data_IF_796684641901
#
_entry.id   IF_796684641901
#
_cell.length_a   1.000
_cell.length_b   1.000
_cell.length_c   1.000
_cell.angle_alpha   90.00
_cell.angle_beta   90.00
_cell.angle_gamma   90.00
#
_symmetry.space_group_name_H-M   'P 1'
#
loop_
_entity.id
_entity.type
_entity.pdbx_description
1 polymer ?
#
# COMPACT_ATOMS: atom_id res chain seq x y z
N UNK A 1 -12.74 -11.37 7.52
CA UNK A 1 -11.17 -10.40 7.03
C UNK A 1 -11.58 -9.23 7.22
N UNK A 2 -10.48 -8.68 7.00
CA UNK A 2 -10.48 -7.23 7.05
C UNK A 2 -9.15 -7.00 6.09
N UNK A 3 -9.28 -5.33 5.52
CA UNK A 3 -7.79 -4.80 5.10
C UNK A 3 -7.14 -4.13 5.82
N UNK A 4 -5.91 -3.28 5.52
CA UNK A 4 -5.31 -2.33 6.44
C UNK A 4 -5.77 -1.44 6.09
N UNK A 5 -6.05 -1.13 5.37
CA UNK A 5 -7.09 0.22 5.24
C UNK A 5 -8.72 0.33 6.09
N UNK A 6 -9.32 -0.80 6.19
CA UNK A 6 -10.43 -0.53 6.82
C UNK A 6 -10.27 -1.13 8.58
N UNK A 7 -8.96 -0.48 8.94
CA UNK A 7 -8.61 -0.45 10.37
C UNK A 7 -7.67 1.25 10.98
N UNK A 8 -8.76 1.65 11.83
CA UNK A 8 -8.91 3.04 12.08
C UNK A 8 -7.56 3.38 12.16
N UNK A 9 -6.46 2.64 13.07
CA UNK A 9 -5.55 3.20 13.05
C UNK A 9 -4.40 2.88 12.27
N UNK A 10 -4.44 1.85 11.68
CA UNK A 10 -2.89 0.90 10.39
C UNK A 10 -3.67 1.69 9.73
N UNK A 11 -5.02 2.47 8.78
CA UNK A 11 -4.65 3.24 7.97
C UNK A 11 -3.95 4.46 7.76
N UNK A 12 -4.27 5.07 8.94
CA UNK A 12 -3.68 6.80 8.79
C UNK A 12 -2.62 6.12 9.16
N UNK A 13 -1.87 5.57 9.89
CA UNK A 13 -0.25 4.86 10.56
C UNK A 13 0.28 4.52 8.96
N UNK A 14 -0.09 3.68 8.39
CA UNK A 14 0.39 3.56 6.79
C UNK A 14 0.53 4.77 6.00
N UNK A 15 -0.28 5.41 6.17
CA UNK A 15 -0.36 7.00 5.25
C UNK A 15 0.77 7.85 5.81
N UNK A 16 1.07 7.58 6.85
CA UNK A 16 1.99 8.70 7.51
C UNK A 16 3.00 8.28 7.35
N UNK A 17 3.52 7.21 7.49
CA UNK A 17 4.70 6.11 7.08
C UNK A 17 4.94 6.94 5.66
N UNK A 18 4.01 6.37 4.90
CA UNK A 18 4.24 6.73 3.04
C UNK A 18 4.46 8.39 2.90
N UNK A 19 4.04 8.92 3.72
CA UNK A 19 4.34 10.64 3.62
C UNK A 19 5.49 11.12 4.04
N UNK A 20 6.19 10.46 4.92
CA UNK A 20 7.58 10.58 5.33
C UNK A 20 8.63 10.93 4.72
N UNK A 21 9.30 11.57 4.65
CA UNK A 21 10.65 12.18 3.95
C UNK A 21 11.45 11.06 3.18
N UNK A 22 11.05 10.58 1.99
CA UNK A 22 11.81 9.95 1.11
C UNK A 22 10.99 8.04 1.43
N UNK A 23 10.56 8.02 1.97
CA UNK A 23 9.72 6.79 1.79
C UNK A 23 8.72 6.49 0.36
N UNK A 24 8.09 7.68 0.41
CA UNK A 24 7.67 7.79 -1.20
C UNK A 24 7.83 7.01 -2.03
N UNK A 25 9.33 7.51 -2.32
CA UNK A 25 10.18 6.86 -3.39
C UNK A 25 10.74 5.80 -3.47
N UNK A 26 10.46 4.85 -2.60
CA UNK A 26 10.92 4.08 -2.71
C UNK A 26 10.04 2.45 -2.65
N UNK A 27 8.75 3.09 -3.04
CA UNK A 27 7.78 2.45 -2.95
C UNK A 27 6.73 1.97 -4.32
N UNK A 28 7.02 1.05 -5.21
CA UNK A 28 6.73 0.46 -6.40
C UNK A 28 5.71 -0.52 -6.40
N UNK A 29 4.20 -0.21 -5.99
CA UNK A 29 3.47 -1.39 -6.23
C UNK A 29 3.40 -2.16 -7.59
N UNK A 30 3.60 -1.82 -8.74
CA UNK A 30 3.62 -2.60 -9.56
C UNK A 30 4.48 -3.29 -9.67
N UNK A 31 5.55 -3.07 -9.24
CA UNK A 31 6.83 -4.13 -9.14
C UNK A 31 6.44 -5.14 -7.76
N UNK A 32 6.06 -5.04 -7.18
CA UNK A 32 5.76 -5.80 -6.29
C UNK A 32 4.41 -6.91 -6.58
N UNK A 33 3.16 -6.23 -7.14
CA UNK A 33 2.26 -7.13 -7.88
C UNK A 33 2.72 -7.95 -8.74
N UNK A 34 3.86 -7.35 -10.00
CA UNK A 34 3.98 -8.58 -10.58
C UNK A 34 4.97 -9.54 -10.36
N UNK A 35 6.46 -9.22 -8.87
CA UNK A 35 6.95 -9.90 -8.24
C UNK A 35 6.10 -11.09 -8.24
N UNK A 36 4.48 -10.78 -6.81
CA UNK A 36 3.71 -11.75 -6.39
C UNK A 36 2.77 -12.31 -7.12
N UNK A 37 2.07 -11.84 -8.26
CA UNK A 37 1.50 -12.76 -9.12
C UNK A 37 2.42 -13.41 -10.49
N UNK A 38 3.57 -13.30 -10.37
CA UNK A 38 4.90 -13.89 -10.96
C UNK A 38 4.52 -14.23 -12.13
N UNK A 39 5.36 -14.26 -13.35
CA UNK A 39 5.76 -14.02 -14.62
C UNK A 39 5.43 -15.87 -15.18
N UNK A 40 5.56 -16.47 -13.96
CA UNK A 40 5.67 -17.78 -14.15
C UNK A 40 4.65 -18.48 -14.60
N UNK A 41 4.34 -19.25 -15.45
CA UNK A 41 3.90 -20.00 -16.04
C UNK A 41 3.20 -21.16 -14.88
N UNK A 42 4.16 -21.47 -13.93
CA UNK A 42 4.22 -22.70 -13.41
C UNK A 42 3.13 -22.29 -12.13
N UNK A 43 2.87 -20.84 -11.61
CA UNK A 43 2.70 -19.77 -10.30
C UNK A 43 1.43 -19.24 -10.79
N UNK A 44 1.21 -18.53 -11.95
CA UNK A 44 0.24 -17.94 -12.50
C UNK A 44 -0.11 -18.74 -14.25
N UNK A 45 -0.24 -19.45 -14.45
CA UNK A 45 -0.71 -19.84 -15.46
C UNK A 45 -1.11 -19.27 -16.40
N UNK A 46 -2.41 -18.32 -16.72
CA UNK A 46 -2.82 -17.36 -17.12
C UNK A 46 -2.39 -15.74 -17.57
N UNK A 47 -1.00 -15.73 -16.34
CA UNK A 47 -0.42 -14.51 -16.44
C UNK A 47 -1.37 -13.01 -15.76
N UNK A 48 -2.45 -13.49 -15.14
CA UNK A 48 -3.30 -12.60 -14.88
C UNK A 48 -2.87 -11.46 -13.35
N UNK A 49 -2.83 -10.71 -13.66
CA UNK A 49 -2.32 -9.55 -12.38
C UNK A 49 -3.55 -8.50 -12.10
N UNK A 50 -4.06 -8.81 -11.36
CA UNK A 50 -5.16 -7.72 -10.85
C UNK A 50 -4.97 -6.15 -11.27
N UNK A 51 -5.84 -5.47 -11.80
CA UNK A 51 -5.54 -3.91 -11.54
C UNK A 51 -5.76 -3.45 -10.10
N UNK A 52 -6.32 -3.63 -9.50
CA UNK A 52 -6.77 -2.84 -8.15
C UNK A 52 -5.61 -3.25 -6.62
N UNK A 53 -5.87 -2.86 -5.69
CA UNK A 53 -7.26 -2.04 -5.59
C UNK A 53 -6.60 -0.65 -5.94
N UNK A 54 -7.43 0.49 -5.97
CA UNK A 54 -7.26 2.34 -6.12
C UNK A 54 -6.86 2.35 -4.77
N UNK A 55 -5.69 2.80 -4.45
CA UNK A 55 -5.18 3.36 -3.44
C UNK A 55 -4.34 4.50 -3.40
N UNK A 56 -5.28 5.70 -2.70
CA UNK A 56 -4.46 6.99 -2.31
C UNK A 56 -3.67 6.84 -0.83
N UNK A 57 -2.36 6.47 -1.21
CA UNK A 57 -1.22 7.16 -0.09
C UNK A 57 -0.82 8.15 0.50
N UNK A 58 -1.60 9.50 -0.38
CA UNK A 58 -1.23 10.95 -0.19
C UNK A 58 -2.07 11.48 0.19
N UNK A 59 -3.25 11.00 0.63
CA UNK A 59 -4.61 11.20 1.37
C UNK A 59 -4.14 11.89 2.85
N UNK A 60 -4.55 12.96 3.39
CA UNK A 60 -4.29 13.06 4.69
C UNK A 60 -4.54 11.87 5.63
N UNK A 61 -3.14 12.06 6.50
CA UNK A 61 -3.71 10.92 7.98
C UNK A 61 -4.15 11.22 9.22
N UNK A 62 -4.16 12.35 9.06
CA UNK A 62 -4.67 12.57 10.70
C UNK A 62 -3.83 12.40 12.15
N UNK A 63 -2.77 12.21 11.86
CA UNK A 63 -2.02 11.34 12.59
C UNK A 63 -0.94 12.70 13.87
N UNK A 64 -0.78 13.85 12.92
CA UNK A 64 -0.10 15.21 13.62
C UNK A 64 -0.99 15.59 15.09
N UNK A 65 -2.50 15.43 15.28
CA UNK A 65 -3.24 15.24 16.65
C UNK A 65 -2.37 14.51 18.18
N UNK A 66 -1.44 13.30 17.53
CA UNK A 66 -0.60 12.40 18.47
C UNK A 66 0.45 13.11 19.20
N UNK A 67 1.12 13.98 18.61
CA UNK A 67 2.30 14.71 18.59
C UNK A 67 1.72 15.98 19.45
N UNK A 68 1.01 16.33 19.68
CA UNK A 68 -0.12 17.35 20.05
C UNK A 68 0.14 17.45 21.41
N UNK A 69 0.68 16.64 22.56
CA UNK A 69 0.10 16.23 23.76
C UNK A 69 1.61 16.26 24.68
#
# INVERSE_FOLDING_TARGET
>A
LRRIRDYPNLWPYTRDLYQTPGISDLVFPDIYKNGYFSISELRNPLGIVPKGPEIDFSAPHGREILNAA
#
